data_IF_724792312249
#
_entry.id   IF_724792312249
#
_cell.length_a   1.000
_cell.length_b   1.000
_cell.length_c   1.000
_cell.angle_alpha   90.00
_cell.angle_beta   90.00
_cell.angle_gamma   90.00
#
_symmetry.space_group_name_H-M   'P 1'
#
loop_
_entity.id
_entity.type
_entity.pdbx_description
1 polymer ?
#
# COMPACT_ATOMS: atom_id res chain seq x y z
N UNK A 1 -6.77 1.30 0.29
CA UNK A 1 -5.47 1.16 -0.45
C UNK A 1 -4.36 2.22 -0.16
N UNK A 2 -3.14 1.71 -0.27
CA UNK A 2 -1.81 2.13 -0.06
C UNK A 2 -0.90 1.99 0.45
N UNK A 3 -1.19 0.85 0.77
CA UNK A 3 -0.24 -0.31 1.62
C UNK A 3 1.21 -0.38 0.61
N UNK A 4 1.30 -0.30 -0.63
CA UNK A 4 2.78 0.00 -1.14
C UNK A 4 3.14 1.10 -0.71
N UNK A 5 2.96 2.05 -0.36
CA UNK A 5 3.61 3.34 0.30
C UNK A 5 3.55 3.29 1.56
N UNK A 6 3.23 2.68 2.54
CA UNK A 6 2.47 2.76 3.80
C UNK A 6 3.71 1.75 4.40
N UNK A 7 3.73 0.47 3.55
CA UNK A 7 5.02 -0.27 3.60
C UNK A 7 6.19 0.01 3.27
N UNK A 8 6.19 1.21 2.67
CA UNK A 8 7.45 1.48 1.96
C UNK A 8 8.22 0.21 1.30
N UNK A 9 7.15 -0.32 0.36
CA UNK A 9 7.86 -1.70 -0.47
C UNK A 9 8.49 -1.45 -2.01
N UNK A 10 8.59 -0.06 -2.26
CA UNK A 10 9.22 0.36 -3.39
C UNK A 10 10.83 0.66 -3.39
N UNK A 11 11.06 0.18 -2.09
CA UNK A 11 12.76 0.54 -1.96
C UNK A 11 12.81 2.20 -1.60
N UNK A 12 11.99 2.58 -0.97
CA UNK A 12 12.54 3.46 0.05
C UNK A 12 11.94 4.95 -0.36
N UNK A 13 11.60 4.84 -2.19
CA UNK A 13 10.96 6.29 -3.15
C UNK A 13 9.99 7.05 -1.99
N UNK A 14 9.43 6.01 -1.77
CA UNK A 14 8.30 6.90 -0.55
C UNK A 14 6.74 7.38 -2.03
N UNK A 15 7.15 6.67 -2.90
CA UNK A 15 6.47 7.89 -4.29
C UNK A 15 4.75 7.08 -4.01
N UNK A 16 3.60 7.32 -4.71
CA UNK A 16 2.86 6.83 -4.86
C UNK A 16 2.93 5.65 -5.91
N UNK A 17 2.13 5.22 -6.42
CA UNK A 17 2.38 3.70 -7.06
C UNK A 17 1.35 3.92 -8.34
N UNK A 18 0.60 4.57 -7.91
CA UNK A 18 -0.55 4.40 -9.04
C UNK A 18 -1.35 6.07 -8.36
N UNK A 19 -2.25 6.65 -9.60
CA UNK A 19 -2.91 7.28 -9.90
C UNK A 19 -4.37 6.72 -9.47
N UNK A 20 -5.51 7.44 -8.31
CA UNK A 20 -6.57 6.27 -7.86
C UNK A 20 -7.36 7.71 -8.14
N UNK A 21 -8.63 7.60 -8.96
CA UNK A 21 -9.81 8.64 -9.04
C UNK A 21 -10.88 7.46 -8.81
N UNK A 22 -12.12 8.34 -8.06
CA UNK A 22 -13.34 7.95 -7.94
C UNK A 22 -14.34 7.96 -9.09
N UNK A 23 -15.02 7.06 -9.62
CA UNK A 23 -16.02 7.17 -10.41
C UNK A 23 -16.95 7.92 -10.02
N UNK A 24 -17.97 7.91 -8.77
CA UNK A 24 -18.71 8.92 -8.43
C UNK A 24 -18.27 9.63 -7.03
N UNK A 25 -19.43 9.44 -6.18
CA UNK A 25 -19.25 9.85 -4.53
C UNK A 25 -18.51 8.48 -3.96
N UNK A 26 -17.69 8.72 -2.88
CA UNK A 26 -16.95 8.03 -1.96
C UNK A 26 -17.14 8.59 -0.81
N UNK A 27 -17.18 7.97 0.74
CA UNK A 27 -16.65 8.15 1.76
C UNK A 27 -15.71 7.08 1.76
N UNK A 28 -14.51 7.43 2.62
CA UNK A 28 -13.02 7.18 2.47
C UNK A 28 -12.87 7.23 4.14
N UNK A 29 -12.33 6.04 4.42
CA UNK A 29 -11.66 5.94 5.81
C UNK A 29 -10.00 6.16 5.48
N UNK A 30 -9.36 6.85 6.40
CA UNK A 30 -8.08 7.02 6.13
C UNK A 30 -7.16 7.08 7.54
N UNK A 31 -6.28 6.57 7.64
CA UNK A 31 -5.32 5.52 8.64
C UNK A 31 -3.70 6.57 8.15
N UNK A 32 -3.27 6.99 9.53
CA UNK A 32 -1.55 7.64 9.39
C UNK A 32 -1.08 6.52 9.05
N UNK A 33 0.19 6.59 8.16
CA UNK A 33 0.96 5.76 8.54
C UNK A 33 1.52 5.79 9.69
N UNK A 34 1.88 6.12 10.58
CA UNK A 34 2.02 6.18 12.06
C UNK A 34 1.38 5.01 12.50
N UNK A 35 0.09 5.46 12.39
CA UNK A 35 -0.75 4.13 13.26
C UNK A 35 -1.41 2.94 12.66
N UNK A 36 -1.27 2.91 11.28
CA UNK A 36 -1.09 1.44 10.98
C UNK A 36 0.17 0.76 11.22
N UNK A 37 1.51 1.41 11.11
CA UNK A 37 2.79 0.73 11.72
C UNK A 37 2.68 0.38 13.07
N UNK A 38 2.00 1.08 13.95
CA UNK A 38 1.85 0.50 15.32
C UNK A 38 1.15 -0.51 15.87
N UNK A 39 0.00 -0.52 15.17
CA UNK A 39 -1.06 -1.74 14.96
C UNK A 39 -0.23 -2.84 14.97
N UNK A 40 0.06 -2.94 13.53
CA UNK A 40 1.44 -3.68 12.57
C UNK A 40 1.95 -4.65 13.86
N UNK A 41 2.74 -3.50 14.68
CA UNK A 41 3.72 -4.56 15.85
C UNK A 41 3.11 -5.17 16.68
N UNK A 42 1.73 -5.44 17.00
CA UNK A 42 0.63 -6.11 17.99
C UNK A 42 0.06 -7.33 17.50
N UNK A 43 0.28 -7.32 15.77
CA UNK A 43 -0.46 -7.99 14.63
C UNK A 43 0.56 -8.30 14.04
N UNK A 44 1.63 -9.23 13.93
CA UNK A 44 2.37 -9.72 13.02
C UNK A 44 1.93 -10.30 11.63
N UNK A 45 0.63 -11.04 12.20
CA UNK A 45 0.26 -12.16 10.96
C UNK A 45 -0.84 -11.07 10.34
N UNK A 46 -1.29 -9.98 9.99
CA UNK A 46 -1.36 -9.23 9.69
C UNK A 46 -0.69 -8.23 8.91
N UNK A 47 0.80 -8.14 9.42
CA UNK A 47 1.74 -7.33 8.47
C UNK A 47 2.10 -8.46 7.53
N UNK A 48 1.95 -9.45 7.36
CA UNK A 48 2.40 -10.56 6.65
C UNK A 48 1.56 -10.56 5.28
N UNK A 49 0.18 -10.35 5.98
CA UNK A 49 -0.97 -10.71 5.06
C UNK A 49 -0.72 -9.13 4.14
N UNK A 50 -0.74 -8.08 4.62
CA UNK A 50 -0.75 -6.61 3.68
C UNK A 50 0.36 -6.69 3.20
N UNK A 51 1.61 -6.98 3.68
CA UNK A 51 3.12 -6.92 3.06
C UNK A 51 3.41 -7.88 1.78
N UNK A 52 2.35 -9.07 1.78
CA UNK A 52 2.43 -10.01 0.51
C UNK A 52 1.24 -9.56 -0.50
N UNK A 53 0.22 -9.09 0.11
CA UNK A 53 -0.57 -8.43 -0.96
C UNK A 53 0.01 -7.22 -1.42
N UNK A 54 0.79 -6.38 -0.90
CA UNK A 54 1.32 -4.98 -1.48
C UNK A 54 2.88 -5.55 -2.57
N UNK A 55 3.43 -6.40 -2.06
CA UNK A 55 4.46 -6.84 -3.17
C UNK A 55 3.68 -7.49 -4.05
N UNK A 56 2.82 -8.23 -4.07
CA UNK A 56 1.78 -8.93 -5.94
C UNK A 56 1.57 -7.98 -6.54
N UNK A 57 1.01 -6.88 -5.81
CA UNK A 57 0.67 -5.59 -6.70
C UNK A 57 1.07 -4.65 -7.17
N UNK A 58 2.73 -4.15 -6.23
CA UNK A 58 3.92 -3.49 -7.07
C UNK A 58 4.12 -4.51 -7.99
N UNK A 59 4.65 -6.02 -8.09
CA UNK A 59 5.09 -6.41 -9.44
C UNK A 59 4.27 -6.08 -10.39
N UNK A 60 2.82 -6.08 -10.31
CA UNK A 60 2.11 -5.91 -11.48
C UNK A 60 2.11 -4.25 -12.12
N UNK A 61 2.63 -3.43 -10.76
CA UNK A 61 2.44 -2.12 -11.43
C UNK A 61 3.93 -1.76 -12.43
N UNK A 62 4.75 -2.55 -11.89
CA UNK A 62 6.39 -2.68 -12.06
C UNK A 62 6.11 -3.38 -13.95
N UNK A 63 5.54 -4.50 -14.15
CA UNK A 63 5.06 -4.91 -15.10
C UNK A 63 4.35 -4.51 -16.42
N UNK A 64 3.33 -3.14 -15.88
CA UNK A 64 3.08 -2.50 -16.92
C UNK A 64 4.02 -1.21 -16.97
N UNK A 65 5.09 -0.56 -16.51
CA UNK A 65 5.86 0.30 -16.25
C UNK A 65 7.08 -0.42 -17.32
N UNK A 66 6.79 -1.57 -17.69
CA UNK A 66 8.10 -2.30 -19.09
C UNK A 66 7.55 -2.04 -20.32
N UNK A 67 6.23 -1.75 -20.65
CA UNK A 67 5.42 -2.09 -21.75
C UNK A 67 5.24 -0.21 -22.22
#
# INVERSE_FOLDING_TARGET
FGEIGILNLDGGINRRSADVRSVGYLELFVLSREDVLEALKDHPEAECVIREYGQRRLRVVEAHRLK
#
